data_IF_670468540457
#
_entry.id   IF_670468540457
#
_cell.length_a   1.000
_cell.length_b   1.000
_cell.length_c   1.000
_cell.angle_alpha   90.00
_cell.angle_beta   90.00
_cell.angle_gamma   90.00
#
_symmetry.space_group_name_H-M   'P 1'
#
loop_
_entity.id
_entity.type
_entity.pdbx_description
1 polymer ?
#
# COMPACT_ATOMS: atom_id res chain seq x y z
N UNK A 1 -11.83 -0.40 4.40
CA UNK A 1 -11.48 -1.63 5.40
C UNK A 1 -11.70 -2.48 5.35
N UNK A 2 -13.25 -2.61 5.05
CA UNK A 2 -13.41 -4.37 4.66
C UNK A 2 -12.71 -4.86 3.92
N UNK A 3 -12.23 -4.85 2.92
CA UNK A 3 -11.02 -5.38 1.59
C UNK A 3 -9.97 -5.81 2.54
N UNK A 4 -9.18 -4.98 3.18
CA UNK A 4 -7.65 -5.07 3.86
C UNK A 4 -7.71 -5.86 5.29
N UNK A 5 -8.61 -6.25 6.23
CA UNK A 5 -9.19 -7.06 6.38
C UNK A 5 -9.18 -8.80 6.17
N UNK A 6 -10.31 -8.15 4.84
CA UNK A 6 -10.18 -9.90 4.39
C UNK A 6 -9.07 -10.07 3.54
N UNK A 7 -8.11 -9.45 2.83
CA UNK A 7 -6.93 -9.64 2.48
C UNK A 7 -5.97 -10.42 3.28
N UNK A 8 -5.78 -9.25 4.34
CA UNK A 8 -4.75 -9.80 5.81
C UNK A 8 -4.83 -11.15 6.28
N UNK A 9 -6.43 -11.58 6.23
CA UNK A 9 -6.63 -13.10 6.44
C UNK A 9 -6.36 -13.60 5.81
N UNK A 10 -6.39 -13.91 4.40
CA UNK A 10 -6.43 -14.63 2.90
C UNK A 10 -5.10 -14.88 3.19
N UNK A 11 -3.89 -13.86 3.39
CA UNK A 11 -2.67 -14.04 3.12
C UNK A 11 -1.74 -14.62 4.28
N UNK A 12 -2.27 -14.24 5.69
CA UNK A 12 -1.94 -14.90 6.55
C UNK A 12 -1.34 -16.93 6.36
N UNK A 13 -2.44 -17.19 6.05
CA UNK A 13 -2.27 -18.65 5.36
C UNK A 13 -0.93 -18.92 4.97
N UNK A 14 -0.43 -18.00 3.96
CA UNK A 14 0.67 -18.16 3.14
C UNK A 14 2.19 -17.37 3.92
N UNK A 15 1.70 -17.69 5.62
CA UNK A 15 2.97 -16.95 6.33
C UNK A 15 3.61 -15.25 5.64
N UNK A 16 2.69 -14.31 5.15
CA UNK A 16 2.31 -12.95 5.05
C UNK A 16 1.66 -12.14 6.14
N UNK A 17 2.02 -10.91 6.42
CA UNK A 17 1.62 -10.03 7.09
C UNK A 17 1.59 -8.73 6.75
N UNK A 18 0.21 -8.04 6.60
CA UNK A 18 -0.05 -6.56 6.64
C UNK A 18 0.16 -5.88 7.64
N UNK A 19 0.61 -4.78 7.44
CA UNK A 19 1.18 -3.62 8.59
C UNK A 19 0.50 -2.37 7.85
N UNK A 20 0.02 -1.75 8.63
CA UNK A 20 -1.02 -0.70 8.21
C UNK A 20 -0.52 0.85 9.12
N UNK A 21 0.32 1.91 7.97
CA UNK A 21 0.76 3.09 8.67
C UNK A 21 -0.52 4.27 8.54
N UNK A 22 -0.53 5.58 9.34
CA UNK A 22 -1.43 6.53 8.91
C UNK A 22 -2.63 5.92 10.29
N UNK A 23 -3.70 7.43 9.81
CA UNK A 23 -4.85 7.20 10.58
C UNK A 23 -4.94 6.47 10.83
N UNK A 24 -5.43 5.26 10.13
CA UNK A 24 -6.55 3.80 10.40
C UNK A 24 -5.33 2.95 10.51
N UNK A 25 -4.21 3.11 11.10
CA UNK A 25 -3.58 1.66 11.47
C UNK A 25 -2.65 2.18 12.87
N UNK A 26 -2.23 1.28 13.35
CA UNK A 26 -1.65 1.31 14.49
C UNK A 26 0.28 1.79 14.49
N UNK A 27 0.81 2.15 13.08
CA UNK A 27 2.45 2.27 12.83
C UNK A 27 1.91 3.45 12.70
N UNK A 28 3.33 4.21 12.67
CA UNK A 28 3.60 5.33 11.84
C UNK A 28 5.16 5.56 11.48
N UNK A 29 5.11 6.16 10.29
CA UNK A 29 6.37 6.54 9.97
C UNK A 29 7.11 7.06 10.85
N UNK A 30 8.41 6.51 10.75
CA UNK A 30 9.69 7.04 11.50
C UNK A 30 10.05 8.61 11.27
N UNK A 31 9.57 9.86 11.87
CA UNK A 31 10.09 11.19 11.63
C UNK A 31 9.20 12.10 11.00
N UNK A 32 9.18 13.27 10.78
CA UNK A 32 8.08 13.93 9.89
C UNK A 32 8.01 13.88 8.25
N UNK A 33 8.70 13.36 7.70
CA UNK A 33 8.92 13.58 6.14
C UNK A 33 8.74 12.17 5.41
N UNK A 34 8.27 12.30 4.42
CA UNK A 34 7.89 11.57 3.41
C UNK A 34 9.15 10.88 3.04
N UNK A 35 10.07 11.31 3.00
CA UNK A 35 11.13 10.25 2.46
C UNK A 35 11.74 9.50 4.06
N UNK A 36 11.36 9.73 5.19
CA UNK A 36 11.62 8.28 5.97
C UNK A 36 10.93 7.49 5.80
N UNK A 37 9.73 7.71 4.71
CA UNK A 37 8.41 6.56 5.14
C UNK A 37 9.40 5.75 4.21
N UNK A 38 9.55 6.28 2.83
CA UNK A 38 10.10 5.59 1.96
C UNK A 38 11.28 4.96 2.04
N UNK A 39 11.95 5.02 2.77
CA UNK A 39 13.50 4.74 3.10
C UNK A 39 12.78 3.06 4.05
N UNK A 40 11.97 3.13 5.03
CA UNK A 40 11.16 2.38 5.70
C UNK A 40 10.97 1.35 4.68
N UNK A 41 10.24 1.55 3.71
CA UNK A 41 9.01 0.88 3.01
C UNK A 41 10.28 -0.11 2.11
N UNK A 42 11.59 0.69 1.51
CA UNK A 42 12.48 0.39 0.92
C UNK A 42 13.07 -0.66 1.66
N UNK A 43 13.22 -0.72 2.98
CA UNK A 43 14.11 -1.64 4.07
C UNK A 43 13.13 -2.64 4.79
N UNK A 44 12.20 -2.60 4.82
CA UNK A 44 10.87 -3.72 5.53
C UNK A 44 10.20 -4.01 4.85
N UNK A 45 9.55 -3.84 3.45
CA UNK A 45 8.55 -4.56 3.19
C UNK A 45 9.05 -4.84 1.29
N UNK A 46 8.72 -6.20 1.11
CA UNK A 46 8.80 -6.44 -0.02
C UNK A 46 6.93 -5.61 -1.40
N UNK A 47 6.32 -5.50 -0.42
CA UNK A 47 5.16 -5.43 -1.43
C UNK A 47 4.54 -4.09 -0.93
N UNK A 48 4.05 -2.90 -1.71
CA UNK A 48 3.04 -1.96 -0.81
C UNK A 48 1.45 -1.80 -1.67
N UNK A 49 0.70 -2.36 -0.87
CA UNK A 49 -0.59 -2.00 -1.13
C UNK A 49 -1.19 -0.45 -1.50
N UNK A 50 -1.62 -0.48 -2.58
CA UNK A 50 -2.51 0.73 -3.37
C UNK A 50 -3.78 0.24 -3.67
N UNK A 51 -4.95 1.14 -2.52
CA UNK A 51 -6.00 0.77 -3.06
C UNK A 51 -6.61 2.34 -3.15
N UNK A 52 -7.48 2.38 -4.55
CA UNK A 52 -7.87 3.76 -5.18
C UNK A 52 -9.40 3.67 -4.07
N UNK A 53 -9.91 4.62 -3.83
CA UNK A 53 -11.11 5.24 -3.58
C UNK A 53 -11.88 4.57 -4.13
N UNK A 54 -12.18 5.30 -5.84
CA UNK A 54 -13.24 4.22 -6.83
C UNK A 54 -12.55 3.58 -7.51
N UNK A 55 -13.55 2.51 -7.83
CA UNK A 55 -13.03 1.62 -8.93
C UNK A 55 -13.70 2.46 -10.42
N UNK A 56 -13.71 3.57 -10.35
CA UNK A 56 -14.02 4.40 -11.53
C UNK A 56 -12.86 3.86 -12.81
N UNK A 57 -13.52 3.55 -14.12
CA UNK A 57 -12.59 3.46 -15.54
C UNK A 57 -11.65 4.55 -15.58
N UNK A 58 -10.22 4.62 -15.74
CA UNK A 58 -9.17 5.63 -15.45
C UNK A 58 -8.69 6.06 -14.89
N UNK A 59 -9.62 6.10 -13.63
CA UNK A 59 -8.89 6.60 -11.69
C UNK A 59 -7.78 6.41 -11.86
N UNK A 60 -6.85 7.12 -11.91
CA UNK A 60 -5.25 6.90 -11.25
C UNK A 60 -5.31 7.83 -10.36
N UNK A 61 -4.85 7.90 -9.14
CA UNK A 61 -4.33 8.61 -8.27
C UNK A 61 -2.48 9.51 -8.10
N UNK A 62 -2.55 10.38 -7.36
CA UNK A 62 -1.09 10.50 -6.64
C UNK A 62 -0.02 9.07 -6.01
N UNK A 63 -1.72 8.36 -5.81
CA UNK A 63 -0.65 7.33 -4.78
C UNK A 63 -0.11 6.16 -5.78
N UNK A 64 -0.30 6.30 -7.07
CA UNK A 64 0.10 5.06 -7.80
C UNK A 64 2.00 5.77 -7.86
N UNK A 65 1.55 7.46 -8.50
CA UNK A 65 2.89 7.84 -8.33
C UNK A 65 3.90 7.73 -7.70
N UNK A 66 3.42 7.58 -6.43
CA UNK A 66 3.96 7.67 -5.36
C UNK A 66 4.89 6.17 -4.58
N UNK A 67 4.31 5.46 -4.81
CA UNK A 67 5.00 4.13 -5.03
C UNK A 67 5.75 3.77 -5.56
N UNK A 68 5.58 3.96 -7.05
CA UNK A 68 6.91 4.25 -8.03
C UNK A 68 8.28 4.74 -7.47
N UNK A 69 7.67 5.64 -7.23
CA UNK A 69 9.06 6.23 -5.76
C UNK A 69 9.95 5.27 -4.84
N UNK A 70 9.25 3.89 -4.57
CA UNK A 70 9.76 3.13 -3.44
C UNK A 70 10.81 1.64 -4.35
N UNK A 71 11.28 0.93 -3.70
CA UNK A 71 11.86 -0.34 -4.34
C UNK A 71 10.75 -1.70 -3.88
N UNK A 72 9.43 -0.94 -3.07
CA UNK A 72 8.34 -2.08 -2.99
C UNK A 72 7.74 -2.66 -3.82
N UNK A 73 7.66 -3.40 -4.13
CA UNK A 73 6.85 -4.23 -5.57
C UNK A 73 4.98 -3.67 -5.24
N UNK A 74 4.46 -2.98 -6.55
CA UNK A 74 2.99 -2.20 -5.84
C UNK A 74 2.00 -2.98 -6.05
N UNK A 75 1.38 -3.84 -4.99
CA UNK A 75 -0.10 -4.39 -5.34
C UNK A 75 -1.49 -3.23 -5.70
N UNK A 76 -1.97 -3.59 -6.85
CA UNK A 76 -2.81 -2.64 -7.10
C UNK A 76 -4.21 -3.02 -7.11
N UNK A 77 -5.27 -2.02 -6.30
CA UNK A 77 -6.74 -2.44 -6.37
C UNK A 77 -7.23 -1.22 -7.00
N UNK A 78 -7.78 -1.27 -7.99
CA UNK A 78 -8.61 0.00 -8.91
C UNK A 78 -9.56 -0.15 -9.90
N UNK A 79 -9.98 0.36 -10.60
CA UNK A 79 -10.89 0.61 -11.90
C UNK A 79 -10.18 0.66 -12.91
N UNK A 80 -9.19 0.76 -12.99
CA UNK A 80 -8.32 1.54 -14.33
C UNK A 80 -7.78 -0.03 -15.21
N UNK A 81 -7.23 0.41 -16.29
CA UNK A 81 -6.95 -0.37 -16.79
C UNK A 81 -5.25 -0.34 -16.72
N UNK A 82 -4.98 -1.23 -16.09
CA UNK A 82 -3.29 -1.61 -15.57
C UNK A 82 -2.67 -2.73 -16.47
N UNK A 83 -2.96 -2.89 -17.56
CA UNK A 83 -2.33 -3.91 -18.45
C UNK A 83 -1.42 -3.07 -19.57
#
# INVERSE_FOLDING_TARGET
>A
MEFIDEFRNEIEGYNYTVDLYGPCGDKRCPGKSMQSCHNLIEKSYHFQLVVEETFAADYVTEKMVRVMNTLAIPILLGGSNYR
#
